data_IF_917863341909
#
_entry.id   IF_917863341909
#
_cell.length_a   1.000
_cell.length_b   1.000
_cell.length_c   1.000
_cell.angle_alpha   90.00
_cell.angle_beta   90.00
_cell.angle_gamma   90.00
#
_symmetry.space_group_name_H-M   'P 1'
#
loop_
_entity.id
_entity.type
_entity.pdbx_description
1 polymer ?
#
# COMPACT_ATOMS: atom_id res chain seq x y z
N UNK A 1 2.07 -8.55 -10.37
CA UNK A 1 3.18 -9.61 -10.13
C UNK A 1 3.18 -10.25 -11.89
N UNK A 2 2.12 -10.05 -12.63
CA UNK A 2 2.24 -10.66 -14.09
C UNK A 2 3.07 -9.36 -15.25
N UNK A 3 3.16 -7.76 -14.54
CA UNK A 3 3.68 -6.94 -15.11
C UNK A 3 5.17 -7.45 -15.49
N UNK A 4 5.61 -8.02 -13.79
CA UNK A 4 6.89 -7.30 -13.55
C UNK A 4 7.62 -8.94 -14.00
N UNK A 5 6.66 -9.65 -14.10
CA UNK A 5 7.49 -11.44 -14.71
C UNK A 5 7.33 -10.86 -16.13
N UNK A 6 6.80 -10.49 -16.67
CA UNK A 6 6.64 -10.15 -17.89
C UNK A 6 8.10 -9.30 -18.01
N UNK A 7 8.04 -8.36 -17.65
CA UNK A 7 9.59 -7.28 -17.72
C UNK A 7 10.53 -8.33 -17.53
N UNK A 8 11.09 -8.68 -16.29
CA UNK A 8 12.11 -9.10 -15.85
C UNK A 8 12.30 -10.76 -16.25
N UNK A 9 11.27 -11.34 -17.37
CA UNK A 9 11.63 -12.80 -17.71
C UNK A 9 11.87 -13.74 -16.45
N UNK A 10 11.54 -13.35 -15.51
CA UNK A 10 11.35 -14.08 -14.32
C UNK A 10 9.73 -14.98 -14.22
N UNK A 11 9.52 -16.18 -13.76
CA UNK A 11 8.46 -16.89 -13.82
C UNK A 11 7.43 -16.59 -12.61
N UNK A 12 6.02 -16.15 -12.77
CA UNK A 12 5.50 -15.81 -11.75
C UNK A 12 5.30 -16.34 -10.08
N UNK A 13 5.67 -18.21 -10.23
CA UNK A 13 5.96 -18.71 -9.23
C UNK A 13 7.12 -18.51 -8.31
N UNK A 14 8.24 -17.92 -9.15
CA UNK A 14 9.04 -17.88 -8.56
C UNK A 14 9.38 -16.78 -7.99
N UNK A 15 8.84 -15.35 -8.32
CA UNK A 15 8.72 -14.01 -7.74
C UNK A 15 7.61 -14.07 -6.48
N UNK A 16 6.48 -14.82 -6.52
CA UNK A 16 5.41 -15.41 -4.77
C UNK A 16 6.20 -16.20 -3.89
N UNK A 17 7.15 -17.48 -5.11
CA UNK A 17 8.28 -17.73 -3.31
C UNK A 17 8.81 -16.16 -3.16
N UNK A 18 9.70 -15.80 -3.47
CA UNK A 18 10.51 -14.55 -3.18
C UNK A 18 9.73 -14.11 -1.61
N UNK A 19 8.65 -12.92 -2.41
CA UNK A 19 7.31 -12.63 -1.62
C UNK A 19 6.42 -13.44 -0.56
N UNK A 20 6.98 -14.74 -0.43
CA UNK A 20 6.28 -15.54 0.66
C UNK A 20 7.74 -15.89 1.88
N UNK A 21 8.87 -16.01 0.97
CA UNK A 21 10.07 -16.44 1.97
C UNK A 21 10.47 -14.73 2.36
N UNK A 22 10.19 -13.57 2.19
CA UNK A 22 10.52 -11.99 2.57
C UNK A 22 9.41 -11.64 3.49
N UNK A 23 8.07 -12.32 3.29
CA UNK A 23 6.90 -11.81 4.69
C UNK A 23 7.24 -12.84 5.74
N UNK A 24 7.62 -14.15 5.28
CA UNK A 24 7.83 -14.78 6.80
C UNK A 24 9.64 -14.72 7.32
N UNK A 25 10.53 -13.58 6.87
CA UNK A 25 11.29 -13.55 7.32
C UNK A 25 11.12 -11.83 8.12
N UNK A 26 10.09 -11.52 8.03
CA UNK A 26 10.03 -10.18 8.71
C UNK A 26 10.39 -8.87 8.00
N UNK A 27 10.67 -9.01 6.92
CA UNK A 27 10.91 -7.98 5.89
C UNK A 27 9.25 -7.26 5.62
N UNK A 28 9.21 -6.32 5.63
CA UNK A 28 7.96 -5.77 5.73
C UNK A 28 7.86 -5.63 4.33
N UNK A 29 7.90 -6.59 3.10
CA UNK A 29 7.04 -6.38 1.78
C UNK A 29 6.08 -5.99 1.87
N UNK A 30 6.37 -4.48 1.30
CA UNK A 30 4.72 -3.95 0.95
C UNK A 30 3.77 -4.87 -0.37
N UNK A 31 3.27 -5.01 0.71
CA UNK A 31 2.05 -6.30 0.09
C UNK A 31 0.96 -6.13 0.96
N UNK A 32 0.24 -4.93 1.34
CA UNK A 32 -0.73 -4.93 2.04
C UNK A 32 -1.59 -4.19 1.22
N UNK A 33 -2.00 -4.23 -0.45
CA UNK A 33 -3.49 -4.19 -0.73
C UNK A 33 -4.49 -5.02 0.23
N UNK A 34 -4.54 -4.69 1.40
CA UNK A 34 -6.08 -4.62 2.00
C UNK A 34 -6.50 -3.44 1.45
N UNK A 35 -7.97 -3.25 0.35
CA UNK A 35 -8.22 -2.56 0.15
C UNK A 35 -8.62 -0.96 1.02
N UNK A 36 -8.68 0.08 0.79
CA UNK A 36 -8.68 0.68 1.99
C UNK A 36 -10.04 0.66 2.48
N UNK A 37 -10.97 -0.02 1.78
CA UNK A 37 -11.97 -0.16 2.53
C UNK A 37 -12.12 -1.58 3.55
N UNK A 38 -11.17 -2.26 3.51
CA UNK A 38 -11.14 -3.45 4.46
C UNK A 38 -10.14 -3.17 5.98
N UNK A 39 -9.79 -1.21 5.66
CA UNK A 39 -8.72 -1.26 7.04
C UNK A 39 -9.44 -0.65 8.28
N UNK A 40 -8.90 -1.01 9.75
CA UNK A 40 -9.53 -0.99 10.86
C UNK A 40 -9.63 0.54 10.99
N UNK A 41 -10.80 0.95 11.53
CA UNK A 41 -10.66 2.38 11.76
C UNK A 41 -9.70 3.33 12.48
N UNK A 42 -8.78 2.41 13.30
CA UNK A 42 -7.85 2.90 13.84
C UNK A 42 -6.65 3.44 12.90
N UNK A 43 -6.25 1.99 11.46
CA UNK A 43 -5.59 2.63 10.48
C UNK A 43 -6.08 3.44 9.56
N UNK A 44 -6.98 3.82 9.44
CA UNK A 44 -7.74 4.75 8.51
C UNK A 44 -7.55 6.06 9.40
N UNK A 45 -8.03 6.46 10.87
CA UNK A 45 -7.26 7.82 11.63
C UNK A 45 -6.08 7.93 11.52
N UNK A 46 -5.26 7.08 11.84
CA UNK A 46 -3.89 7.19 11.70
C UNK A 46 -3.11 7.77 10.10
N UNK A 47 -3.26 7.32 9.45
CA UNK A 47 -2.76 7.69 8.00
C UNK A 47 -3.62 9.09 7.89
N UNK A 48 -4.80 9.30 8.03
CA UNK A 48 -5.56 10.72 7.75
C UNK A 48 -4.66 11.67 8.87
N UNK A 49 -4.30 11.24 10.19
CA UNK A 49 -3.57 12.23 10.85
C UNK A 49 -2.35 12.56 10.35
N UNK A 50 -1.31 11.37 9.68
CA UNK A 50 -0.39 11.38 9.33
C UNK A 50 0.01 12.47 7.51
N UNK A 51 -1.02 11.83 7.32
CA UNK A 51 -1.17 12.94 5.14
C UNK A 51 -1.61 14.01 6.01
N UNK A 52 -2.78 14.71 7.10
CA UNK A 52 -3.58 16.07 7.20
C UNK A 52 -2.30 16.91 6.36
N UNK A 53 -1.22 17.12 7.31
CA UNK A 53 -0.73 18.53 6.58
C UNK A 53 0.83 18.55 5.24
N UNK A 54 0.52 17.07 4.99
CA UNK A 54 1.25 16.75 3.79
C UNK A 54 0.80 17.40 2.69
N UNK A 55 2.02 18.06 1.52
CA UNK A 55 1.74 18.34 0.30
C UNK A 55 1.70 16.89 -0.57
N UNK A 56 1.15 17.00 -2.10
CA UNK A 56 1.26 16.12 -2.98
C UNK A 56 2.10 15.44 -3.08
N UNK A 57 3.29 16.35 -3.20
CA UNK A 57 4.13 15.33 -3.71
C UNK A 57 4.72 14.74 -1.76
N UNK A 58 4.93 14.93 -1.08
CA UNK A 58 5.04 14.56 0.75
C UNK A 58 4.27 13.42 0.51
N UNK A 59 2.88 13.29 -0.03
CA UNK A 59 1.87 12.41 -0.05
C UNK A 59 2.41 11.43 -0.86
N UNK A 60 2.78 11.69 -1.86
CA UNK A 60 3.78 10.63 -3.30
C UNK A 60 4.24 9.89 -2.80
N UNK A 61 5.29 10.09 -1.80
CA UNK A 61 6.31 9.99 -0.91
C UNK A 61 5.84 8.53 -0.35
N UNK A 62 5.51 9.42 0.90
CA UNK A 62 4.53 8.64 1.91
C UNK A 62 4.00 7.21 1.32
N UNK A 63 2.89 7.58 0.36
CA UNK A 63 2.41 6.59 -0.35
C UNK A 63 3.42 5.51 -1.02
N UNK A 64 4.28 5.52 -1.89
CA UNK A 64 5.80 4.86 -1.98
C UNK A 64 6.21 4.22 -0.89
N UNK A 65 6.52 4.59 0.20
CA UNK A 65 7.13 3.94 0.88
C UNK A 65 6.68 3.28 2.17
N UNK A 66 5.18 3.11 2.22
CA UNK A 66 4.24 2.63 3.11
C UNK A 66 3.08 1.57 1.76
N UNK A 67 3.48 1.45 0.78
CA UNK A 67 3.25 0.96 -0.41
C UNK A 67 1.23 1.13 -0.52
N UNK A 68 1.47 1.98 -0.35
CA UNK A 68 -0.16 3.01 -0.64
C UNK A 68 -0.36 3.67 -1.85
N UNK A 69 -1.65 3.84 -2.97
CA UNK A 69 -2.00 4.46 -3.29
C UNK A 69 -2.46 5.87 -2.71
N UNK A 70 -1.97 7.16 -3.43
CA UNK A 70 -2.33 8.23 -3.48
C UNK A 70 -4.45 8.68 -3.06
N UNK A 71 -4.65 7.82 -4.07
CA UNK A 71 -6.29 7.27 -3.91
C UNK A 71 -7.27 6.69 -2.88
N UNK A 72 -6.39 6.00 -2.49
CA UNK A 72 -6.91 4.76 -1.37
C UNK A 72 -6.46 5.82 -0.44
N UNK A 73 -6.14 7.27 -0.09
CA UNK A 73 -5.68 8.11 0.89
C UNK A 73 -6.93 9.44 0.82
N UNK A 74 -6.84 9.73 -0.74
CA UNK A 74 -7.89 10.53 -0.80
C UNK A 74 -9.32 10.06 -0.79
N UNK A 75 -9.37 8.63 -1.19
CA UNK A 75 -11.19 7.97 -1.01
C UNK A 75 -11.95 8.38 0.24
N UNK A 76 -10.65 8.65 1.36
CA UNK A 76 -11.32 8.42 2.90
C UNK A 76 -11.93 10.23 3.54
N UNK A 77 -12.35 11.00 2.81
CA UNK A 77 -12.77 12.20 3.36
C UNK A 77 -14.19 12.69 3.18
N UNK A 78 -14.49 11.58 2.47
CA UNK A 78 -16.29 11.89 2.14
C UNK A 78 -17.26 10.75 3.12
N UNK A 79 -16.61 9.77 3.24
CA UNK A 79 -17.73 8.47 3.75
C UNK A 79 -17.65 8.59 4.95
N UNK A 80 -17.56 9.68 5.89
CA UNK A 80 -17.77 9.67 7.20
C UNK A 80 -18.81 10.61 7.86
N UNK A 81 -19.40 11.75 6.18
CA UNK A 81 -20.39 12.52 6.90
C UNK A 81 -21.42 12.05 6.45
N UNK A 82 -21.95 11.03 6.56
CA UNK A 82 -23.28 10.35 5.90
C UNK A 82 -23.54 9.16 7.00
#
# INVERSE_FOLDING_TARGET
MAEVAKEEGISDATLYYWRKQFRESGAVVPNSHTPSEHWSAQTKLAIVAETFSMTENELGQYCREKGLYPEEVHLNPEKEAA
#
